data_IF_486059528637
#
_entry.id   IF_486059528637
#
_cell.length_a   1.000
_cell.length_b   1.000
_cell.length_c   1.000
_cell.angle_alpha   90.00
_cell.angle_beta   90.00
_cell.angle_gamma   90.00
#
_symmetry.space_group_name_H-M   'P 1'
#
loop_
_entity.id
_entity.type
_entity.pdbx_description
1 polymer ?
#
# COMPACT_ATOMS: atom_id res chain seq x y z
N UNK A 1 21.62 9.37 5.46
CA UNK A 1 21.28 7.98 4.66
C UNK A 1 19.57 8.73 3.70
N UNK A 2 19.58 8.96 2.98
CA UNK A 2 18.08 9.20 1.87
C UNK A 2 17.96 8.14 0.83
N UNK A 3 17.53 6.58 1.57
CA UNK A 3 17.31 5.46 0.90
C UNK A 3 16.29 5.46 1.54
N UNK A 4 15.25 3.77 0.70
CA UNK A 4 14.48 3.36 1.46
C UNK A 4 15.16 2.42 2.71
N UNK A 5 14.78 2.60 3.83
CA UNK A 5 15.22 1.26 4.51
C UNK A 5 15.22 0.10 4.30
N UNK A 6 16.26 -0.78 4.58
CA UNK A 6 16.22 -1.99 4.09
C UNK A 6 15.17 -3.35 4.76
N UNK A 7 14.79 -3.94 3.18
CA UNK A 7 13.48 -4.55 2.79
C UNK A 7 12.24 -3.70 2.66
N UNK A 8 12.65 -2.58 2.10
CA UNK A 8 11.74 -1.87 0.99
C UNK A 8 11.45 -1.91 -0.22
N UNK A 9 10.47 -2.34 -0.64
CA UNK A 9 10.85 -2.34 -2.56
C UNK A 9 9.89 -1.18 -3.05
N UNK A 10 10.18 -0.25 -3.89
CA UNK A 10 9.52 0.80 -4.17
C UNK A 10 8.93 0.41 -5.36
N UNK A 11 7.66 0.88 -5.68
CA UNK A 11 6.53 0.46 -7.12
C UNK A 11 6.63 1.78 -7.48
N UNK A 12 6.80 1.38 -9.16
CA UNK A 12 6.23 2.51 -9.91
C UNK A 12 4.76 3.30 -9.55
N UNK A 13 4.12 4.17 -9.61
CA UNK A 13 2.62 4.22 -8.72
C UNK A 13 2.82 5.71 -9.03
N UNK A 14 1.85 5.75 -8.99
CA UNK A 14 0.79 7.50 -9.10
C UNK A 14 0.01 7.52 -7.91
N UNK A 15 0.10 8.19 -7.36
CA UNK A 15 -1.32 8.08 -6.28
C UNK A 15 -2.08 9.48 -6.16
N UNK A 16 -3.15 9.32 -6.40
CA UNK A 16 -4.59 10.11 -5.72
C UNK A 16 -5.05 10.34 -4.54
N UNK A 17 -5.52 11.47 -4.63
CA UNK A 17 -5.78 11.39 -3.19
C UNK A 17 -7.18 12.71 -3.21
N UNK A 18 -8.44 12.59 -3.34
CA UNK A 18 -9.82 13.36 -3.65
C UNK A 18 -9.40 14.02 -4.86
N UNK A 19 -9.24 12.76 -5.89
CA UNK A 19 -9.13 12.93 -7.44
C UNK A 19 -8.13 13.87 -8.18
N UNK A 20 -6.82 14.60 -7.10
CA UNK A 20 -5.45 15.31 -6.96
C UNK A 20 -4.33 13.93 -6.98
N UNK A 21 -3.57 14.29 -7.93
CA UNK A 21 -2.25 13.71 -8.02
C UNK A 21 -1.31 14.29 -6.53
N UNK A 22 -0.82 13.50 -5.45
CA UNK A 22 -0.21 13.37 -4.79
C UNK A 22 1.13 13.54 -5.08
N UNK A 23 2.29 13.69 -4.42
CA UNK A 23 3.73 12.92 -4.26
C UNK A 23 4.22 11.86 -3.23
N UNK A 24 4.08 10.76 -3.47
CA UNK A 24 3.69 9.73 -2.59
C UNK A 24 4.54 8.66 -3.00
N UNK A 25 5.16 8.10 -1.95
CA UNK A 25 6.21 6.49 -2.97
C UNK A 25 5.08 5.24 -2.14
N UNK A 26 5.18 4.22 -2.83
CA UNK A 26 4.90 3.08 -2.15
C UNK A 26 5.27 2.08 -2.37
N UNK A 27 5.99 1.18 -1.32
CA UNK A 27 6.31 0.00 -0.84
C UNK A 27 5.68 -0.91 -0.59
N UNK A 28 6.32 -1.70 -0.87
CA UNK A 28 6.27 -3.17 -0.75
C UNK A 28 7.06 -3.53 0.44
N UNK A 29 6.87 -3.78 1.78
CA UNK A 29 7.96 -4.06 2.69
C UNK A 29 7.95 -5.21 3.66
N UNK A 30 9.02 -6.02 3.00
CA UNK A 30 8.98 -7.40 3.15
C UNK A 30 9.13 -7.65 4.67
N UNK A 31 8.36 -8.96 4.89
CA UNK A 31 8.45 -9.45 6.41
C UNK A 31 10.36 -9.95 6.55
N UNK A 32 9.92 -9.69 8.03
CA UNK A 32 11.54 -9.72 8.34
C UNK A 32 12.72 -8.77 8.60
N UNK A 33 12.59 -7.50 7.21
CA UNK A 33 13.35 -6.30 7.24
C UNK A 33 12.77 -5.12 8.24
N UNK A 34 13.83 -4.37 8.52
CA UNK A 34 12.97 -3.08 9.28
C UNK A 34 11.82 -3.23 10.67
N UNK A 35 12.08 -4.74 10.66
CA UNK A 35 10.99 -5.09 12.00
C UNK A 35 9.62 -5.64 11.47
N UNK A 36 9.34 -5.42 10.71
CA UNK A 36 7.99 -5.98 10.04
C UNK A 36 7.77 -7.68 9.98
N UNK A 37 6.49 -7.73 11.21
CA UNK A 37 6.57 -9.05 11.12
C UNK A 37 5.77 -9.76 9.95
N UNK A 38 4.67 -9.12 9.85
CA UNK A 38 4.39 -9.25 8.42
C UNK A 38 4.41 -8.19 6.96
N UNK A 39 4.48 -8.90 5.78
CA UNK A 39 4.35 -8.30 4.11
C UNK A 39 3.50 -7.60 4.25
N UNK A 40 3.37 -5.94 4.43
CA UNK A 40 2.62 -5.30 3.57
C UNK A 40 2.81 -3.66 2.72
N UNK A 41 1.98 -3.07 2.37
CA UNK A 41 1.98 -2.18 1.24
C UNK A 41 2.34 -0.51 2.05
N UNK A 42 3.32 -0.30 1.84
CA UNK A 42 3.34 1.25 2.47
C UNK A 42 3.50 2.27 1.73
N UNK A 43 2.27 3.64 2.14
CA UNK A 43 1.85 4.57 0.77
C UNK A 43 2.22 5.62 1.66
N UNK A 44 3.38 6.53 1.44
CA UNK A 44 4.42 7.36 2.26
C UNK A 44 4.15 8.58 1.16
N UNK A 45 3.33 9.77 2.07
CA UNK A 45 3.30 10.95 2.06
C UNK A 45 2.77 11.88 3.37
N UNK A 46 3.12 13.06 3.37
CA UNK A 46 3.11 13.80 4.48
C UNK A 46 1.28 13.94 4.20
N UNK A 47 0.78 14.59 3.35
CA UNK A 47 -0.37 14.55 2.75
C UNK A 47 -1.60 13.36 2.98
N UNK A 48 -1.23 12.02 3.74
CA UNK A 48 -1.79 11.50 4.63
C UNK A 48 -1.54 10.85 6.07
N UNK A 49 -0.86 11.89 6.45
CA UNK A 49 -0.65 12.34 7.75
C UNK A 49 -1.86 11.68 9.10
N UNK A 50 -2.99 12.64 8.18
CA UNK A 50 -4.15 13.13 9.04
C UNK A 50 -5.48 12.29 7.83
N UNK A 51 -5.56 11.10 6.89
CA UNK A 51 -6.41 10.45 6.26
C UNK A 51 -7.12 9.66 7.38
N UNK A 52 -6.41 9.05 8.18
CA UNK A 52 -7.34 8.08 9.45
C UNK A 52 -7.64 8.88 11.10
N UNK A 53 -9.04 8.32 11.75
CA UNK A 53 -9.15 8.98 12.35
C UNK A 53 -8.15 7.69 13.74
N UNK A 54 -6.92 8.69 14.29
CA UNK A 54 -6.30 7.86 15.29
C UNK A 54 -5.06 6.89 14.81
N UNK A 55 -4.75 5.50 15.31
CA UNK A 55 -3.76 4.81 15.02
C UNK A 55 -4.03 3.96 13.72
N UNK A 56 -5.37 3.55 13.18
CA UNK A 56 -6.13 3.08 11.88
C UNK A 56 -7.16 2.65 11.97
N UNK A 57 -7.85 1.77 11.02
CA UNK A 57 -9.04 1.31 10.68
C UNK A 57 -9.34 0.60 9.68
N UNK A 58 -10.28 -0.76 10.32
CA UNK A 58 -10.50 -1.59 8.91
C UNK A 58 -11.06 -0.83 7.78
N UNK A 59 -10.63 -0.95 6.80
CA UNK A 59 -11.29 0.00 5.49
C UNK A 59 -11.09 -1.14 4.44
N UNK A 60 -12.61 -0.88 3.44
CA UNK A 60 -12.45 -1.95 2.35
C UNK A 60 -10.96 -1.05 1.38
N UNK A 61 -10.53 -2.04 0.77
CA UNK A 61 -9.56 -1.93 -0.33
C UNK A 61 -10.28 -2.51 -1.85
N UNK A 62 -10.21 -1.91 -2.49
CA UNK A 62 -11.00 -2.28 -4.15
C UNK A 62 -9.45 -2.51 -4.94
N UNK A 63 -9.83 -3.53 -5.95
CA UNK A 63 -9.02 -3.27 -7.06
C UNK A 63 -9.90 -3.31 -8.25
N UNK A 64 -8.91 -2.57 -8.93
CA UNK A 64 -9.17 -1.49 -10.44
C UNK A 64 -8.59 -1.53 -11.41
N UNK A 65 -8.81 -1.45 -12.56
CA UNK A 65 -7.80 -1.37 -13.63
C UNK A 65 -6.61 -0.78 -13.71
N UNK A 66 -6.36 0.31 -13.00
CA UNK A 66 -5.50 0.62 -12.69
C UNK A 66 -4.51 0.48 -11.49
N UNK A 67 -4.97 -0.44 -10.56
CA UNK A 67 -3.85 -0.82 -9.30
C UNK A 67 -5.56 -1.11 -7.65
N UNK A 68 -4.64 -0.25 -7.24
CA UNK A 68 -5.88 -0.21 -5.97
C UNK A 68 -6.87 0.97 -5.61
N UNK A 69 -7.47 0.87 -4.73
CA UNK A 69 -8.63 2.03 -4.18
C UNK A 69 -9.08 1.91 -2.86
N UNK A 70 -9.01 2.83 -2.10
CA UNK A 70 -9.52 3.22 -0.31
C UNK A 70 -10.34 3.87 -0.82
N UNK A 71 -11.74 3.57 -1.20
CA UNK A 71 -13.00 4.40 -1.56
C UNK A 71 -13.55 5.17 -0.90
N UNK A 72 -13.58 5.26 0.95
CA UNK A 72 -13.58 5.50 1.92
C UNK A 72 -13.40 6.49 2.18
N UNK A 73 -11.97 6.81 1.66
CA UNK A 73 -10.83 7.62 1.92
C UNK A 73 -10.48 8.53 0.55
N UNK A 74 -10.87 8.28 -0.47
CA UNK A 74 -11.14 8.89 -1.83
C UNK A 74 -9.47 9.01 -2.23
N UNK A 75 -8.95 7.68 -1.67
CA UNK A 75 -7.55 7.24 -2.17
C UNK A 75 -7.23 6.43 -3.25
N UNK A 76 -6.54 6.71 -3.79
CA UNK A 76 -6.00 5.92 -5.61
C UNK A 76 -4.79 5.42 -5.48
N UNK A 77 -4.23 4.40 -5.99
CA UNK A 77 -2.77 3.97 -6.00
C UNK A 77 -2.88 3.45 -7.55
N UNK A 78 -2.13 4.32 -8.60
CA UNK A 78 -1.85 3.68 -9.90
C UNK A 78 -0.93 2.68 -9.43
N UNK A 79 -0.76 1.62 -9.85
CA UNK A 79 0.29 0.28 -10.10
C UNK A 79 -0.06 -0.73 -10.48
N UNK A 80 0.46 -1.38 -11.65
CA UNK A 80 0.33 -2.35 -12.51
C UNK A 80 0.70 -3.56 -11.44
N UNK A 81 1.43 -3.59 -10.82
CA UNK A 81 2.15 -4.70 -9.99
C UNK A 81 0.82 -5.54 -8.96
N UNK A 82 0.42 -4.15 -8.40
CA UNK A 82 -0.55 -3.94 -7.73
C UNK A 82 -2.17 -5.03 -7.70
N UNK A 83 -2.15 -4.89 -9.13
CA UNK A 83 -3.41 -5.36 -10.10
C UNK A 83 -2.99 -7.23 -10.46
N UNK A 84 -1.95 -7.42 -9.66
CA UNK A 84 -1.68 -9.25 -9.35
C UNK A 84 -2.34 -9.03 -8.01
N UNK A 85 -2.09 -8.46 -7.14
CA UNK A 85 -2.22 -8.42 -5.47
C UNK A 85 -4.15 -8.19 -5.27
N UNK A 86 -4.62 -7.67 -6.02
CA UNK A 86 -5.85 -7.51 -5.70
C UNK A 86 -6.67 -7.16 -7.34
N UNK A 87 -6.88 -7.80 -7.81
CA UNK A 87 -7.44 -8.01 -9.25
C UNK A 87 -8.81 -7.04 -9.58
N UNK A 88 -9.17 -6.14 -10.65
CA UNK A 88 -10.03 -5.61 -10.72
C UNK A 88 -11.12 -6.24 -10.54
N UNK A 89 -12.47 -5.05 -9.77
CA UNK A 89 -13.61 -6.25 -9.49
C UNK A 89 -14.00 -6.97 -8.03
N UNK A 90 -12.36 -7.21 -7.87
CA UNK A 90 -11.96 -7.90 -6.25
C UNK A 90 -11.86 -6.73 -5.25
N UNK A 91 -12.36 -7.03 -3.72
CA UNK A 91 -12.49 -6.14 -2.85
C UNK A 91 -12.03 -6.98 -1.73
N UNK A 92 -10.42 -6.24 -0.56
CA UNK A 92 -10.48 -6.86 0.70
C UNK A 92 -10.26 -6.11 1.93
N UNK A 93 -11.16 -6.51 2.85
CA UNK A 93 -10.91 -5.54 4.10
C UNK A 93 -10.35 -5.65 4.81
N UNK A 94 -9.58 -4.62 5.17
CA UNK A 94 -7.95 -4.98 6.08
C UNK A 94 -7.78 -3.86 6.83
N UNK A 95 -6.89 -4.34 7.98
CA UNK A 95 -5.91 -3.04 8.61
C UNK A 95 -5.93 -1.87 7.97
N UNK A 96 -5.96 -1.10 7.86
CA UNK A 96 -5.45 0.34 7.25
C UNK A 96 -4.54 1.02 8.33
N UNK A 97 -3.35 1.44 8.82
CA UNK A 97 -2.57 2.01 10.01
C UNK A 97 -1.93 3.17 9.14
N UNK A 98 -2.22 3.71 10.36
CA UNK A 98 -1.42 5.14 10.47
C UNK A 98 0.13 4.90 10.86
N UNK A 99 0.92 5.77 9.45
CA UNK A 99 2.52 5.61 9.95
C UNK A 99 2.70 6.97 10.17
N UNK A 100 4.17 7.51 10.73
CA UNK A 100 5.16 9.09 10.52
C UNK A 100 4.77 8.84 8.85
N UNK A 101 4.49 9.85 8.37
CA UNK A 101 4.66 9.84 7.12
C UNK A 101 3.37 9.31 6.12
N UNK A 102 2.90 9.00 6.61
CA UNK A 102 1.79 7.83 5.66
C UNK A 102 1.22 6.98 6.02
N UNK A 103 0.50 5.96 5.28
CA UNK A 103 -0.78 4.49 5.79
C UNK A 103 0.34 3.71 5.63
N UNK A 104 -0.05 2.58 6.08
CA UNK A 104 -0.11 0.92 5.41
C UNK A 104 -1.06 0.63 5.37
N UNK A 105 -0.95 -0.61 4.52
CA UNK A 105 -1.92 -1.68 4.33
C UNK A 105 -1.56 -3.17 4.96
N UNK A 106 -2.19 -3.42 5.57
CA UNK A 106 -1.71 -5.00 6.31
C UNK A 106 -2.89 -6.65 5.90
N UNK A 107 -2.24 -5.97 4.63
CA UNK A 107 -3.45 -7.29 3.60
C UNK A 107 -3.22 -8.93 4.39
N UNK A 108 -4.67 -9.64 3.82
CA UNK A 108 -4.30 -10.71 4.19
C UNK A 108 -3.86 -11.31 4.10
N UNK A 109 -3.32 -12.79 4.10
CA UNK A 109 -2.69 -14.18 3.72
C UNK A 109 -2.50 -14.12 2.42
N UNK A 110 -3.97 -14.55 1.38
CA UNK A 110 -3.87 -13.99 0.41
C UNK A 110 -3.17 -13.27 -0.81
N UNK A 111 -3.37 -12.03 0.00
CA UNK A 111 -2.91 -10.81 -0.69
C UNK A 111 -1.01 -10.86 -0.42
N UNK A 112 -0.77 -11.22 0.56
CA UNK A 112 0.49 -10.85 1.02
C UNK A 112 1.56 -12.31 0.43
N UNK A 113 0.76 -13.38 0.09
CA UNK A 113 1.47 -14.04 -0.96
C UNK A 113 2.15 -13.34 -2.00
N UNK A 114 1.11 -12.94 -2.60
CA UNK A 114 1.17 -12.02 -4.13
C UNK A 114 2.10 -11.16 -4.17
N UNK A 115 1.90 -10.32 -2.77
CA UNK A 115 3.46 -9.42 -2.68
C UNK A 115 4.96 -9.50 -2.71
N UNK A 116 4.67 -10.80 -1.68
CA UNK A 116 6.06 -11.75 -1.70
C UNK A 116 6.31 -12.41 -3.12
N UNK A 117 5.60 -12.34 -3.88
CA UNK A 117 5.77 -13.32 -5.36
C UNK A 117 6.45 -11.93 -6.25
N UNK A 118 5.63 -10.95 -5.81
CA UNK A 118 6.26 -9.57 -6.64
C UNK A 118 7.54 -9.49 -6.40
N UNK A 119 8.41 -9.47 -5.03
CA UNK A 119 9.40 -9.26 -4.63
C UNK A 119 10.19 -10.35 -4.81
N UNK A 120 9.68 -11.60 -5.21
CA UNK A 120 10.91 -12.87 -5.59
C UNK A 120 10.94 -12.42 -6.76
N UNK A 121 10.51 -12.05 -7.61
CA UNK A 121 10.48 -11.53 -9.56
C UNK A 121 11.29 -10.24 -9.49
N UNK A 122 11.91 -9.75 -8.56
CA UNK A 122 12.93 -8.62 -8.43
C UNK A 122 14.30 -8.61 -7.69
N UNK A 123 14.61 -9.70 -7.50
CA UNK A 123 15.72 -10.46 -7.30
C UNK A 123 16.30 -11.06 -8.23
#
# INVERSE_FOLDING_TARGET
>A
MTGPGIGKFKLNSKVYLKDKKIHADVYIHQKGFSFARVTHLDIESEKLNSILSGNGEFLTIKGTEYGISIPLKELRVFCDELKKVLPPGQATRTWVGQKIDGIYIGFKKSEILKLEEILSKKI
#
